data_IF_296257474397
#
_entry.id   IF_296257474397
#
_cell.length_a   1.000
_cell.length_b   1.000
_cell.length_c   1.000
_cell.angle_alpha   90.00
_cell.angle_beta   90.00
_cell.angle_gamma   90.00
#
_symmetry.space_group_name_H-M   'P 1'
#
loop_
_entity.id
_entity.type
_entity.pdbx_description
1 polymer ?
#
# COMPACT_ATOMS: atom_id res chain seq x y z
N UNK A 1 -17.06 20.22 -1.83
CA UNK A 1 -15.62 18.68 -1.98
C UNK A 1 -14.76 19.51 -3.25
N UNK A 2 -13.79 18.98 -3.12
CA UNK A 2 -12.36 19.57 -3.93
C UNK A 2 -12.29 19.06 -5.32
N UNK A 3 -12.99 17.91 -5.80
CA UNK A 3 -12.78 17.51 -7.40
C UNK A 3 -11.98 16.75 -7.48
N UNK A 4 -11.21 16.64 -6.53
CA UNK A 4 -9.85 15.59 -6.25
C UNK A 4 -9.95 14.56 -6.04
N UNK A 5 -9.47 13.62 -6.72
CA UNK A 5 -10.13 11.68 -6.72
C UNK A 5 -8.76 11.13 -6.64
N UNK A 6 -8.48 10.03 -5.98
CA UNK A 6 -7.46 9.48 -6.19
C UNK A 6 -7.85 7.86 -6.18
N UNK A 7 -7.10 7.49 -7.48
CA UNK A 7 -7.72 5.63 -7.49
C UNK A 7 -6.41 4.48 -7.43
N UNK A 8 -6.65 3.64 -6.83
CA UNK A 8 -5.54 2.46 -6.95
C UNK A 8 -5.37 1.94 -8.29
N UNK A 9 -4.82 1.87 -9.23
CA UNK A 9 -4.83 1.79 -9.94
C UNK A 9 -4.69 0.21 -10.89
N UNK A 10 -3.90 -0.48 -9.74
CA UNK A 10 -4.03 -2.08 -9.70
C UNK A 10 -4.93 -2.75 -8.62
N UNK A 11 -5.98 -2.60 -8.55
CA UNK A 11 -7.09 -2.41 -7.05
C UNK A 11 -7.61 -3.97 -7.32
N UNK A 12 -7.59 -4.52 -8.41
CA UNK A 12 -8.11 -5.80 -8.61
C UNK A 12 -7.43 -6.89 -8.71
N UNK A 13 -5.84 -6.66 -8.17
CA UNK A 13 -4.69 -6.95 -7.54
C UNK A 13 -4.85 -7.25 -6.41
N UNK A 14 -4.49 -6.59 -5.25
CA UNK A 14 -4.80 -5.88 -4.17
C UNK A 14 -6.31 -6.40 -3.67
N UNK A 15 -7.43 -7.22 -4.33
CA UNK A 15 -8.06 -7.49 -4.34
C UNK A 15 -8.16 -9.13 -4.02
N UNK A 16 -7.31 -9.82 -4.90
CA UNK A 16 -7.41 -10.78 -5.01
C UNK A 16 -6.40 -11.34 -3.16
N UNK A 17 -5.80 -10.87 -3.05
CA UNK A 17 -5.75 -11.29 -1.41
C UNK A 17 -6.64 -11.00 -0.46
N UNK A 18 -7.67 -12.05 -0.17
CA UNK A 18 -8.68 -12.01 0.84
C UNK A 18 -8.12 -11.62 2.52
N UNK A 19 -7.15 -11.81 2.33
CA UNK A 19 -6.80 -11.53 3.76
C UNK A 19 -5.65 -10.67 4.07
N UNK A 20 -4.97 -11.07 5.44
CA UNK A 20 -3.82 -10.40 5.45
C UNK A 20 -2.62 -10.59 4.76
N UNK A 21 -1.83 -8.98 4.09
CA UNK A 21 -1.03 -9.34 3.40
C UNK A 21 0.41 -9.21 4.13
N UNK A 22 0.97 -10.44 3.78
CA UNK A 22 2.55 -10.55 4.14
C UNK A 22 3.28 -9.84 3.60
N UNK A 23 4.29 -9.14 3.96
CA UNK A 23 5.21 -8.28 3.28
C UNK A 23 6.83 -8.27 3.97
N UNK A 24 7.80 -8.23 3.18
CA UNK A 24 9.07 -9.03 3.22
C UNK A 24 9.90 -7.76 3.58
N UNK A 25 10.48 -7.70 4.94
CA UNK A 25 11.36 -6.32 5.18
C UNK A 25 12.51 -6.80 5.56
N UNK A 26 13.73 -6.23 4.57
CA UNK A 26 15.14 -6.49 4.84
C UNK A 26 15.97 -5.50 5.50
N UNK A 27 16.78 -5.88 6.42
CA UNK A 27 17.52 -4.36 7.27
C UNK A 27 18.62 -3.86 6.55
N UNK A 28 19.11 -4.27 5.36
CA UNK A 28 20.04 -3.74 4.73
C UNK A 28 20.11 -2.95 3.17
N UNK A 29 19.02 -3.50 2.53
CA UNK A 29 18.14 -2.82 1.34
C UNK A 29 17.40 -2.32 1.16
N UNK A 30 16.70 -2.55 2.13
CA UNK A 30 14.98 -2.71 2.10
C UNK A 30 14.46 -3.42 0.83
N UNK A 31 13.10 -4.04 0.40
CA UNK A 31 12.15 -4.67 -0.22
C UNK A 31 10.91 -3.61 -0.59
N UNK A 32 10.92 -4.08 -1.89
CA UNK A 32 9.92 -3.35 -2.64
C UNK A 32 8.51 -3.90 -2.07
N UNK A 33 7.29 -3.44 -1.82
CA UNK A 33 5.85 -3.97 -1.83
C UNK A 33 5.27 -4.41 -2.67
N UNK A 34 5.17 -5.91 -2.23
CA UNK A 34 4.33 -6.59 -3.74
C UNK A 34 2.86 -7.10 -3.07
N UNK A 35 1.87 -6.30 -3.87
CA UNK A 35 1.69 -5.13 -4.63
C UNK A 35 2.49 -4.20 -4.71
N UNK A 36 2.62 -3.34 -5.76
CA UNK A 36 3.25 -2.47 -5.23
C UNK A 36 1.85 -1.42 -5.36
N UNK A 37 2.06 -0.06 -4.37
CA UNK A 37 1.16 0.66 -4.09
C UNK A 37 1.45 1.59 -5.63
N UNK A 38 0.48 2.00 -6.40
CA UNK A 38 0.31 2.68 -7.83
C UNK A 38 -0.59 3.99 -7.89
N UNK A 39 -0.78 4.53 -7.81
CA UNK A 39 -1.91 5.85 -7.96
C UNK A 39 -1.95 6.74 -8.71
N UNK A 40 -3.15 6.72 -9.41
CA UNK A 40 -3.38 7.87 -9.66
C UNK A 40 -3.93 8.96 -9.44
N UNK A 41 -4.06 10.50 -9.62
CA UNK A 41 -4.42 11.45 -9.06
C UNK A 41 -5.31 12.29 -10.14
N UNK A 42 -6.16 12.94 -9.94
CA UNK A 42 -6.91 13.88 -10.67
C UNK A 42 -7.58 14.75 -10.16
N UNK A 43 -8.11 15.80 -11.09
CA UNK A 43 -8.68 16.90 -10.50
C UNK A 43 -7.54 18.10 -9.51
N UNK A 44 -6.41 18.06 -9.87
CA UNK A 44 -5.61 18.75 -9.26
C UNK A 44 -5.63 19.84 -10.68
N UNK A 45 -5.04 21.46 -9.43
CA UNK A 45 -5.08 22.45 -10.15
C UNK A 45 -3.79 22.32 -10.81
N UNK A 46 -3.51 22.53 -12.02
CA UNK A 46 -2.31 22.52 -13.08
C UNK A 46 -0.57 23.36 -12.68
N UNK A 47 -1.48 24.61 -11.83
CA UNK A 47 -0.64 25.66 -11.73
C UNK A 47 -0.31 25.59 -10.21
N UNK A 48 -1.21 25.12 -9.50
CA UNK A 48 -0.40 24.90 -8.26
C UNK A 48 0.97 23.52 -7.55
N UNK A 49 1.57 24.14 -6.50
CA UNK A 49 2.42 23.23 -5.59
C UNK A 49 1.91 22.28 -5.14
N UNK A 50 1.95 20.69 -5.18
CA UNK A 50 1.71 19.74 -4.35
C UNK A 50 3.07 19.22 -3.15
N UNK A 51 2.73 18.49 -2.38
CA UNK A 51 3.77 17.16 -2.15
C UNK A 51 2.63 15.68 -1.98
N UNK A 52 2.92 14.78 -1.88
CA UNK A 52 2.71 13.63 -1.77
C UNK A 52 3.30 12.95 -0.35
N UNK A 53 2.85 12.44 0.29
CA UNK A 53 3.13 11.47 1.61
C UNK A 53 2.22 10.11 1.82
N UNK A 54 3.44 9.09 1.99
CA UNK A 54 2.61 7.86 1.95
C UNK A 54 2.98 7.24 3.52
N UNK A 55 2.04 7.86 4.44
CA UNK A 55 2.00 7.17 5.68
C UNK A 55 1.52 5.75 5.95
N UNK A 56 2.42 4.76 6.86
CA UNK A 56 1.94 3.71 7.17
C UNK A 56 2.04 3.66 8.76
N UNK A 57 0.81 2.93 9.51
CA UNK A 57 0.77 2.79 10.77
C UNK A 57 0.27 1.41 10.85
N UNK A 58 0.19 1.09 12.53
CA UNK A 58 -0.33 -0.09 12.65
C UNK A 58 -1.67 -0.53 12.80
N UNK A 59 -2.75 -1.39 12.03
CA UNK A 59 -3.97 -2.09 11.89
C UNK A 59 -4.49 -2.72 13.14
N UNK A 60 -3.38 -2.98 14.18
CA UNK A 60 -3.74 -3.60 15.24
C UNK A 60 -2.36 -3.93 16.13
N UNK A 61 -1.90 -4.01 17.79
CA UNK A 61 -1.43 -4.09 18.52
C UNK A 61 -0.62 -6.09 18.74
N UNK A 62 -1.60 -6.40 18.34
CA UNK A 62 -1.35 -7.97 17.88
C UNK A 62 0.50 -8.42 17.42
N UNK A 63 1.10 -9.17 17.78
CA UNK A 63 1.84 -10.12 17.08
C UNK A 63 2.13 -11.21 16.78
N UNK A 64 1.68 -11.92 15.22
CA UNK A 64 1.39 -12.99 14.69
C UNK A 64 3.01 -13.06 14.04
N UNK A 65 2.44 -14.76 14.20
CA UNK A 65 3.34 -15.63 14.04
C UNK A 65 2.91 -16.86 12.92
N UNK A 66 3.50 -16.45 11.62
CA UNK A 66 2.75 -17.78 10.43
C UNK A 66 3.46 -18.98 11.18
N UNK A 67 2.83 -20.29 11.22
CA UNK A 67 3.18 -21.39 11.58
C UNK A 67 2.87 -22.05 9.87
N UNK A 68 3.92 -22.02 9.10
CA UNK A 68 4.12 -23.40 8.01
C UNK A 68 4.27 -24.51 8.41
N UNK A 69 3.11 -25.36 8.51
CA UNK A 69 3.50 -26.87 8.36
C UNK A 69 4.00 -27.30 7.69
N UNK A 70 5.04 -28.01 7.45
CA UNK A 70 5.92 -28.72 6.75
C UNK A 70 5.22 -29.94 6.74
N UNK A 71 4.55 -30.47 4.93
CA UNK A 71 4.54 -31.82 4.96
C UNK A 71 5.19 -32.33 4.53
#
# INVERSE_FOLDING_TARGET
MSGIEVTLNNADLWNKFNGPMEMIVTRKNGRKMFPTLEYSIQGLNPTAMYEVYLHMERMDDHKTVTVSKVR
#
